data_IF_194150163582
#
_entry.id   IF_194150163582
#
_cell.length_a   1.000
_cell.length_b   1.000
_cell.length_c   1.000
_cell.angle_alpha   90.00
_cell.angle_beta   90.00
_cell.angle_gamma   90.00
#
_symmetry.space_group_name_H-M   'P 1'
#
loop_
_entity.id
_entity.type
_entity.pdbx_description
1 polymer ?
#
# COMPACT_ATOMS: atom_id res chain seq x y z
N UNK A 1 18.86 -5.03 -16.58
CA UNK A 1 18.54 -3.84 -17.01
C UNK A 1 18.35 -2.69 -16.45
N UNK A 2 18.44 -1.66 -16.09
CA UNK A 2 18.29 -0.52 -14.80
C UNK A 2 16.88 -0.09 -15.76
N UNK A 3 15.61 0.30 -15.11
CA UNK A 3 14.56 0.55 -15.62
C UNK A 3 14.70 2.24 -15.42
N UNK A 4 14.64 3.13 -16.47
CA UNK A 4 15.01 4.65 -16.42
C UNK A 4 13.84 5.48 -15.43
N UNK A 5 14.46 6.11 -14.60
CA UNK A 5 13.52 6.68 -13.16
C UNK A 5 11.74 7.23 -13.51
N UNK A 6 11.00 7.38 -12.92
CA UNK A 6 9.34 7.86 -13.79
C UNK A 6 9.37 8.98 -14.25
N UNK A 7 10.13 9.64 -13.97
CA UNK A 7 9.96 11.02 -14.93
C UNK A 7 10.07 10.89 -16.15
N UNK A 8 11.51 9.69 -16.78
CA UNK A 8 11.25 9.37 -18.01
C UNK A 8 10.48 7.98 -18.44
N UNK A 9 9.69 7.73 -17.47
CA UNK A 9 8.77 6.71 -17.39
C UNK A 9 7.03 6.80 -17.78
N UNK A 10 7.09 8.05 -17.78
CA UNK A 10 5.48 8.96 -18.13
C UNK A 10 6.02 8.75 -19.77
N UNK A 11 4.73 7.34 -20.28
CA UNK A 11 4.45 7.01 -21.60
C UNK A 11 4.43 8.22 -22.25
N UNK A 12 4.71 8.13 -23.48
CA UNK A 12 5.20 9.20 -24.43
C UNK A 12 3.52 9.38 -24.77
N UNK A 13 2.64 8.86 -24.19
CA UNK A 13 1.17 8.75 -24.94
C UNK A 13 0.14 8.69 -23.37
N UNK A 14 0.64 9.15 -22.30
CA UNK A 14 -0.49 9.80 -21.59
C UNK A 14 -1.15 8.69 -20.63
N UNK A 15 -1.19 7.54 -21.00
CA UNK A 15 -1.80 6.56 -20.39
C UNK A 15 -0.94 6.29 -18.86
N UNK A 16 -1.72 5.87 -18.03
CA UNK A 16 -1.42 5.34 -16.64
C UNK A 16 -2.06 3.93 -16.23
N UNK A 17 -1.26 3.14 -15.89
CA UNK A 17 -1.60 1.89 -15.15
C UNK A 17 -1.85 1.89 -14.09
N UNK A 18 -3.23 1.32 -13.48
CA UNK A 18 -3.39 1.42 -12.32
C UNK A 18 -4.21 -0.10 -11.64
N UNK A 19 -3.04 -0.82 -10.80
CA UNK A 19 -3.61 -2.45 -10.57
C UNK A 19 -4.26 -2.22 -9.09
N UNK A 20 -4.99 -3.72 -8.74
CA UNK A 20 -5.71 -3.31 -7.30
C UNK A 20 -4.91 -4.17 -7.11
N UNK A 21 -4.24 -4.71 -5.89
CA UNK A 21 -3.81 -5.65 -4.95
C UNK A 21 -4.83 -6.27 -3.58
N UNK A 22 -5.84 -5.69 -3.42
CA UNK A 22 -6.42 -6.19 -2.30
C UNK A 22 -8.02 -5.24 -2.70
N UNK A 23 -8.94 -5.90 -2.20
CA UNK A 23 -10.27 -5.23 -1.55
C UNK A 23 -11.01 -4.97 -0.29
N UNK A 24 -10.47 -5.85 0.71
CA UNK A 24 -10.79 -5.72 1.96
C UNK A 24 -9.95 -5.79 3.03
N UNK A 25 -9.84 -5.34 4.08
CA UNK A 25 -8.88 -5.96 5.31
C UNK A 25 -9.05 -7.52 5.54
N UNK A 26 -7.94 -8.43 5.27
CA UNK A 26 -7.82 -9.87 5.24
C UNK A 26 -7.72 -10.34 4.37
N UNK A 27 -7.83 -9.65 3.01
CA UNK A 27 -8.00 -10.63 1.55
C UNK A 27 -6.59 -10.85 1.31
N UNK A 28 -6.33 -11.58 0.24
CA UNK A 28 -5.41 -12.47 -0.55
C UNK A 28 -3.89 -11.19 -0.06
N UNK A 29 -3.27 -11.59 0.92
CA UNK A 29 -1.89 -10.71 0.62
C UNK A 29 -0.75 -11.13 -0.09
N UNK A 30 -0.87 -12.22 -0.97
CA UNK A 30 -0.21 -12.34 -2.12
C UNK A 30 -0.65 -11.70 -3.82
N UNK A 31 -1.71 -11.65 -3.74
CA UNK A 31 -2.17 -10.66 -4.55
C UNK A 31 -1.39 -9.15 -4.95
N UNK A 32 -0.97 -8.29 -4.00
CA UNK A 32 -0.85 -7.23 -4.10
C UNK A 32 1.37 -7.92 -4.67
N UNK A 33 1.46 -8.84 -4.35
CA UNK A 33 3.16 -9.14 -4.46
C UNK A 33 3.31 -9.53 -5.48
N UNK A 34 1.97 -10.28 -6.23
CA UNK A 34 2.17 -11.00 -7.98
C UNK A 34 2.12 -9.57 -8.69
N UNK A 35 1.37 -8.07 -8.22
CA UNK A 35 1.04 -6.91 -9.27
C UNK A 35 2.12 -6.62 -8.88
N UNK A 36 3.10 -6.01 -8.25
CA UNK A 36 4.56 -5.43 -8.23
C UNK A 36 5.43 -6.16 -8.72
N UNK A 37 5.52 -7.60 -8.79
CA UNK A 37 6.37 -8.22 -9.33
C UNK A 37 6.58 -8.76 -10.72
N UNK A 38 5.10 -9.01 -11.13
CA UNK A 38 4.64 -9.28 -12.54
C UNK A 38 3.99 -8.46 -13.36
N UNK A 39 3.48 -7.24 -12.83
CA UNK A 39 2.84 -6.35 -13.50
C UNK A 39 3.54 -5.07 -13.91
N UNK A 40 3.11 -4.75 -15.24
CA UNK A 40 3.55 -3.15 -16.09
C UNK A 40 2.60 -2.55 -15.15
N UNK A 41 2.65 -1.83 -13.82
CA UNK A 41 1.76 -0.88 -13.21
C UNK A 41 2.69 0.27 -13.17
N UNK A 42 2.21 1.65 -12.86
CA UNK A 42 2.19 2.52 -12.46
C UNK A 42 1.84 2.77 -10.72
N UNK A 43 0.81 2.30 -10.75
CA UNK A 43 -0.14 2.61 -9.13
C UNK A 43 -0.32 1.06 -8.60
N UNK A 44 -0.05 1.11 -7.50
CA UNK A 44 -1.00 -0.24 -6.84
C UNK A 44 -2.01 0.39 -5.95
N UNK A 45 -2.85 0.00 -5.96
CA UNK A 45 -4.40 0.21 -4.97
C UNK A 45 -4.63 -1.14 -4.00
N UNK A 46 -4.59 -0.18 -3.06
CA UNK A 46 -5.27 -1.53 -1.96
C UNK A 46 -6.20 -0.69 -1.42
N UNK A 47 -7.60 -1.42 -1.07
CA UNK A 47 -8.74 -1.14 -0.21
C UNK A 47 -8.39 -2.32 1.21
N UNK A 48 -8.59 -1.43 1.86
CA UNK A 48 -8.67 -2.37 3.23
C UNK A 48 -9.99 -1.92 4.22
N UNK A 49 -10.91 -0.45 3.90
CA UNK A 49 -11.92 -0.23 4.89
C UNK A 49 -13.22 -0.59 4.24
N UNK A 50 -13.69 -0.71 5.35
CA UNK A 50 -15.38 -1.32 5.06
C UNK A 50 -16.14 -0.51 6.63
N UNK A 51 -17.12 -0.58 6.52
CA UNK A 51 -17.64 0.15 8.05
C UNK A 51 -17.57 -0.36 9.16
N UNK A 52 -17.61 -1.55 8.95
CA UNK A 52 -17.33 -2.53 10.24
C UNK A 52 -15.73 -2.46 11.11
N UNK A 53 -14.71 -2.33 9.94
CA UNK A 53 -13.47 -2.17 10.13
C UNK A 53 -13.25 -0.94 10.39
N UNK A 54 -13.94 0.42 10.27
CA UNK A 54 -13.34 1.49 10.90
C UNK A 54 -14.00 1.60 12.45
N UNK A 55 -15.05 0.85 12.72
CA UNK A 55 -15.18 0.83 14.17
C UNK A 55 -14.22 -0.18 14.93
N UNK A 56 -13.41 -0.87 14.25
CA UNK A 56 -12.69 -1.58 14.82
C UNK A 56 -11.35 -1.02 15.34
N UNK A 57 -11.00 -0.68 14.40
CA UNK A 57 -9.51 0.44 14.20
C UNK A 57 -9.94 1.60 14.83
N UNK A 58 -11.27 2.40 15.01
CA UNK A 58 -11.65 3.20 16.30
C UNK A 58 -11.13 2.64 17.79
N UNK A 59 -11.80 1.41 18.13
CA UNK A 59 -11.42 0.71 19.01
C UNK A 59 -10.25 0.15 19.47
N UNK A 60 -8.95 -0.10 18.55
CA UNK A 60 -7.90 -0.40 18.64
C UNK A 60 -7.45 1.18 19.47
N UNK A 61 -7.50 1.96 18.12
CA UNK A 61 -7.40 3.57 18.88
C UNK A 61 -7.93 4.31 20.12
N UNK A 62 -8.45 3.53 20.72
CA UNK A 62 -9.05 4.14 21.78
C UNK A 62 -8.31 3.70 23.34
N UNK A 63 -8.31 2.06 22.72
CA UNK A 63 -7.05 1.79 23.57
C UNK A 63 -5.13 1.85 23.82
N UNK A 64 -5.08 2.20 22.57
CA UNK A 64 -3.50 2.86 21.99
C UNK A 64 -3.75 3.28 21.15
N UNK A 65 -3.00 4.95 21.71
CA UNK A 65 -3.17 5.94 20.78
C UNK A 65 -2.25 5.94 19.52
N UNK A 66 -1.47 4.91 19.26
CA UNK A 66 -0.37 4.60 18.11
C UNK A 66 -0.90 3.71 17.42
N UNK A 67 -2.39 3.11 17.61
CA UNK A 67 -3.18 2.21 16.89
C UNK A 67 -3.94 2.77 16.03
N UNK A 68 -4.81 1.96 15.47
CA UNK A 68 -5.98 2.17 14.54
C UNK A 68 -5.61 2.30 12.82
N UNK A 69 -4.77 1.45 12.44
CA UNK A 69 -4.48 1.19 10.85
C UNK A 69 -4.26 -0.64 11.18
N UNK A 70 -4.50 -0.58 9.81
CA UNK A 70 -4.09 -2.14 9.37
C UNK A 70 -2.60 -2.48 9.75
N UNK A 71 -2.38 -3.70 10.09
CA UNK A 71 -0.78 -3.87 10.76
C UNK A 71 -0.21 -4.59 9.80
N UNK A 72 -0.85 -5.24 9.21
CA UNK A 72 -0.73 -6.27 8.03
C UNK A 72 0.05 -5.72 6.83
N UNK A 73 -0.58 -4.39 6.50
CA UNK A 73 -0.20 -3.51 5.38
C UNK A 73 1.10 -3.00 5.72
N UNK A 74 1.41 -3.18 7.02
CA UNK A 74 3.03 -3.18 7.44
C UNK A 74 3.80 -3.82 6.86
N UNK A 75 3.36 -5.10 7.58
CA UNK A 75 4.50 -6.07 6.81
C UNK A 75 4.12 -6.25 5.40
N UNK A 76 3.66 -5.96 4.62
CA UNK A 76 3.17 -5.89 3.17
C UNK A 76 3.89 -4.99 2.70
N UNK A 77 3.96 -4.14 2.73
CA UNK A 77 5.29 -2.77 2.68
C UNK A 77 6.93 -3.05 3.01
N UNK A 78 7.15 -3.90 3.55
CA UNK A 78 8.19 -4.45 4.06
C UNK A 78 8.80 -5.60 2.90
N UNK A 79 8.29 -6.54 2.13
CA UNK A 79 7.93 -6.86 1.44
C UNK A 79 8.39 -6.53 0.01
N UNK A 80 7.24 -5.20 -0.21
CA UNK A 80 7.00 -4.66 -1.32
C UNK A 80 7.61 -3.33 -1.74
N UNK A 81 8.50 -2.34 -0.81
CA UNK A 81 8.05 -1.13 -0.81
C UNK A 81 10.01 -1.38 -1.99
N UNK A 82 10.97 -1.78 -1.49
CA UNK A 82 11.80 -2.06 -2.17
C UNK A 82 11.65 -2.01 -3.54
N UNK A 83 11.17 -3.05 -4.23
CA UNK A 83 10.63 -3.18 -5.53
C UNK A 83 9.77 -2.47 -5.98
N UNK A 84 9.06 -1.77 -5.32
CA UNK A 84 8.11 -0.24 -5.89
C UNK A 84 9.16 0.48 -6.11
N UNK A 85 10.01 0.87 -4.85
CA UNK A 85 11.06 2.40 -5.13
C UNK A 85 12.15 1.92 -6.42
N UNK A 86 12.42 0.49 -6.39
CA UNK A 86 13.24 0.46 -8.20
C UNK A 86 12.64 0.65 -9.21
N UNK A 87 11.26 0.01 -9.11
CA UNK A 87 10.49 0.04 -10.52
C UNK A 87 9.66 1.77 -10.68
N UNK A 88 9.35 2.58 -9.75
CA UNK A 88 8.63 3.43 -9.35
C UNK A 88 7.13 3.45 -9.08
N UNK A 89 6.86 2.46 -9.04
CA UNK A 89 5.51 2.04 -8.76
C UNK A 89 5.40 2.75 -7.09
N UNK A 90 3.96 3.53 -7.78
CA UNK A 90 3.13 4.49 -6.57
C UNK A 90 2.38 3.64 -5.16
N UNK A 91 2.21 3.54 -4.24
CA UNK A 91 1.43 2.72 -3.43
C UNK A 91 0.25 3.77 -3.22
N UNK A 92 -1.46 3.82 -3.35
CA UNK A 92 -1.95 3.99 -2.78
C UNK A 92 -3.42 3.01 -1.72
N UNK A 93 -3.28 3.78 -0.32
CA UNK A 93 -4.25 3.08 0.13
C UNK A 93 -5.22 3.88 1.22
N UNK A 94 -6.19 3.45 1.96
CA UNK A 94 -6.30 3.41 2.87
C UNK A 94 -6.44 2.81 3.84
N UNK A 95 -5.67 2.01 4.17
CA UNK A 95 -5.05 1.43 5.48
C UNK A 95 -4.40 1.91 6.86
N UNK A 96 -4.32 3.17 6.30
CA UNK A 96 -3.95 3.81 7.32
C UNK A 96 -5.19 4.45 8.83
N UNK A 97 -6.75 3.76 8.11
CA UNK A 97 -7.35 3.48 8.71
C UNK A 97 -8.42 4.90 9.44
N UNK A 98 -7.98 4.67 10.76
CA UNK A 98 -8.40 6.40 11.43
C UNK A 98 -7.14 6.78 12.16
N UNK A 99 -5.71 6.59 11.67
CA UNK A 99 -4.43 6.96 12.50
C UNK A 99 -3.43 6.73 11.46
N UNK A 100 -3.49 7.19 10.12
CA UNK A 100 -2.52 7.46 8.64
C UNK A 100 -1.35 8.01 9.25
N UNK A 101 -1.30 8.81 9.87
CA UNK A 101 0.00 9.24 10.19
C UNK A 101 0.93 8.11 11.22
N UNK A 102 0.29 7.68 11.68
CA UNK A 102 1.55 6.51 12.66
C UNK A 102 1.65 4.99 11.52
N UNK A 103 0.31 5.13 10.75
CA UNK A 103 0.38 3.84 9.63
C UNK A 103 1.97 4.34 8.65
N UNK A 104 1.89 5.63 8.56
CA UNK A 104 3.40 6.09 7.64
C UNK A 104 4.19 5.83 8.55
N UNK A 105 4.35 6.15 9.69
CA UNK A 105 5.29 6.01 10.72
C UNK A 105 5.87 4.35 10.81
N UNK A 106 4.83 4.11 11.28
CA UNK A 106 5.48 2.46 11.52
C UNK A 106 5.79 1.91 9.50
N UNK A 107 5.30 2.17 8.97
CA UNK A 107 5.79 1.72 7.41
C UNK A 107 7.31 2.12 7.07
N UNK A 108 7.42 3.38 7.41
CA UNK A 108 8.90 3.96 7.59
C UNK A 108 10.02 3.74 8.27
N UNK A 109 9.41 2.95 9.66
CA UNK A 109 10.21 1.83 10.51
C UNK A 109 10.72 0.48 10.26
N UNK A 110 9.61 0.25 9.54
CA UNK A 110 10.13 -1.52 8.72
C UNK A 110 10.78 -1.35 8.25
N UNK A 111 11.02 -0.48 7.15
CA UNK A 111 11.80 -0.61 5.27
C UNK A 111 13.01 0.51 5.17
#
# INVERSE_FOLDING_TARGET
MARAPRSQRRSSAGTVRVASGQGFWGDDLEAPVRQVDGGDIDYLMLDYLAEVTMSIMQKQRSRNPRAGYARDFVALMERILPTCAERGIGVVTNAGGVNPAECARAVAEAT
#
